data_IF_948011505942
#
_entry.id   IF_948011505942
#
_cell.length_a   1.000
_cell.length_b   1.000
_cell.length_c   1.000
_cell.angle_alpha   90.00
_cell.angle_beta   90.00
_cell.angle_gamma   90.00
#
_symmetry.space_group_name_H-M   'P 1'
#
loop_
_entity.id
_entity.type
_entity.pdbx_description
1 polymer ?
#
# COMPACT_ATOMS: atom_id res chain seq x y z
N UNK A 1 -18.22 -13.24 4.08
CA UNK A 1 -17.46 -14.02 4.45
C UNK A 1 -16.55 -13.13 5.29
N UNK A 2 -16.48 -12.86 6.05
CA UNK A 2 -15.35 -11.92 7.06
C UNK A 2 -13.96 -12.95 7.63
N UNK A 3 -13.02 -12.75 7.05
CA UNK A 3 -11.87 -13.34 7.12
C UNK A 3 -11.16 -12.95 8.85
N UNK A 4 -10.82 -14.03 8.94
CA UNK A 4 -10.22 -13.74 10.45
C UNK A 4 -8.71 -13.23 10.46
N UNK A 5 -7.89 -13.16 9.65
CA UNK A 5 -6.57 -12.63 9.08
C UNK A 5 -7.01 -10.99 9.19
N UNK A 6 -6.18 -10.08 10.39
CA UNK A 6 -6.22 -8.82 10.88
C UNK A 6 -5.55 -8.31 9.68
N UNK A 7 -4.73 -9.33 8.87
CA UNK A 7 -3.85 -8.29 7.94
C UNK A 7 -5.15 -8.12 6.46
N UNK A 8 -5.45 -8.93 6.11
CA UNK A 8 -6.59 -9.40 5.21
C UNK A 8 -7.91 -8.68 5.48
N UNK A 9 -8.38 -8.54 6.91
CA UNK A 9 -9.28 -7.07 6.98
C UNK A 9 -9.06 -5.93 6.88
N UNK A 10 -7.86 -5.51 6.91
CA UNK A 10 -7.15 -4.23 6.52
C UNK A 10 -7.36 -3.94 4.96
N UNK A 11 -6.74 -5.13 4.51
CA UNK A 11 -6.79 -4.70 2.59
C UNK A 11 -8.25 -5.12 2.04
N UNK A 12 -9.07 -5.54 2.88
CA UNK A 12 -10.39 -5.49 2.16
C UNK A 12 -11.26 -4.14 2.69
N UNK A 13 -11.15 -3.66 4.30
CA UNK A 13 -11.42 -2.38 4.43
C UNK A 13 -11.07 -1.02 3.48
N UNK A 14 -9.40 -0.88 2.79
CA UNK A 14 -9.34 -0.10 2.59
C UNK A 14 -9.85 -0.77 1.02
N UNK A 15 -9.70 -1.54 -0.03
CA UNK A 15 -10.71 -1.95 -1.03
C UNK A 15 -11.73 -1.29 -1.34
N UNK A 16 -12.48 -1.28 -0.39
CA UNK A 16 -14.10 -1.57 0.12
C UNK A 16 -13.96 0.30 -0.19
N UNK A 17 -13.24 0.52 0.91
CA UNK A 17 -13.71 2.24 0.96
C UNK A 17 -13.01 3.36 -0.29
N UNK A 18 -12.21 2.33 -1.48
CA UNK A 18 -11.75 3.21 -2.36
C UNK A 18 -12.58 1.90 -3.31
N UNK A 19 -13.74 2.22 -3.48
CA UNK A 19 -13.99 1.12 -4.58
C UNK A 19 -14.04 0.40 -5.84
N UNK A 20 -14.55 1.84 -6.50
CA UNK A 20 -14.61 2.48 -7.72
C UNK A 20 -13.44 2.36 -8.58
N UNK A 21 -12.42 3.18 -7.43
CA UNK A 21 -11.37 3.33 -8.25
C UNK A 21 -10.13 1.85 -7.84
N UNK A 22 -10.44 0.68 -7.56
CA UNK A 22 -9.69 -0.17 -7.44
C UNK A 22 -9.37 -0.85 -8.73
N UNK A 23 -8.47 -1.04 -9.08
CA UNK A 23 -8.05 -1.94 -10.41
C UNK A 23 -7.72 -2.96 -10.09
N UNK A 24 -6.63 -3.44 -8.87
CA UNK A 24 -6.22 -4.56 -8.67
C UNK A 24 -6.54 -4.47 -7.19
N UNK A 25 -6.78 -6.03 -6.82
CA UNK A 25 -6.90 -6.13 -5.52
C UNK A 25 -5.76 -7.45 -5.19
N UNK A 26 -4.71 -7.17 -4.45
CA UNK A 26 -3.78 -8.50 -4.24
C UNK A 26 -3.46 -8.95 -5.17
N UNK A 27 -2.99 -8.24 -5.97
CA UNK A 27 -1.79 -8.31 -7.46
C UNK A 27 -0.35 -9.19 -6.95
N UNK A 28 -0.56 -10.31 -7.25
CA UNK A 28 1.07 -10.68 -7.33
C UNK A 28 1.94 -10.32 -8.55
N UNK A 29 2.95 -9.87 -8.22
CA UNK A 29 4.19 -9.41 -9.10
C UNK A 29 5.12 -10.93 -9.00
N UNK A 30 5.20 -11.38 -10.31
CA UNK A 30 5.51 -12.57 -10.86
C UNK A 30 6.65 -12.39 -11.94
N UNK A 31 7.79 -12.81 -11.24
CA UNK A 31 8.87 -13.11 -13.12
C UNK A 31 8.81 -14.79 -13.25
N UNK A 32 10.24 -14.88 -14.38
CA UNK A 32 10.09 -16.26 -14.11
C UNK A 32 10.91 -16.99 -13.34
N UNK A 33 11.90 -16.25 -12.78
CA UNK A 33 12.43 -16.77 -11.41
C UNK A 33 10.92 -17.02 -9.97
N UNK A 34 9.87 -16.66 -10.61
CA UNK A 34 9.05 -16.65 -9.06
C UNK A 34 8.55 -15.30 -8.52
N UNK A 35 8.04 -15.56 -7.94
CA UNK A 35 7.04 -14.28 -7.38
C UNK A 35 8.16 -13.37 -6.25
N UNK A 36 7.93 -12.18 -6.81
CA UNK A 36 8.69 -11.22 -6.01
C UNK A 36 8.25 -10.35 -4.88
N UNK A 37 6.80 -10.27 -5.31
CA UNK A 37 5.81 -9.66 -4.44
C UNK A 37 4.24 -9.45 -4.37
N UNK A 38 3.71 -8.39 -3.66
CA UNK A 38 2.06 -8.58 -3.80
C UNK A 38 1.83 -7.09 -3.86
N UNK A 39 0.99 -6.15 -4.45
CA UNK A 39 0.46 -4.88 -4.14
C UNK A 39 -0.85 -5.38 -3.49
N UNK A 40 -1.27 -5.36 -2.75
CA UNK A 40 -2.62 -5.51 -1.87
C UNK A 40 -3.69 -4.55 -2.62
N UNK A 41 -3.67 -3.15 -2.43
CA UNK A 41 -4.53 -2.43 -3.64
C UNK A 41 -3.93 -1.51 -4.85
N UNK A 42 -4.22 -1.76 -5.68
CA UNK A 42 -3.84 -0.41 -7.35
C UNK A 42 -4.95 0.18 -7.40
N UNK A 43 -4.20 1.60 -7.74
CA UNK A 43 -5.42 2.25 -8.85
C UNK A 43 -5.04 2.94 -9.77
N UNK A 44 -5.48 3.97 -10.48
CA UNK A 44 -5.04 4.44 -11.57
C UNK A 44 -3.68 5.20 -11.76
N UNK A 45 -3.96 5.86 -10.19
CA UNK A 45 -2.70 7.07 -9.73
C UNK A 45 -1.83 6.38 -8.78
N UNK A 46 -2.31 5.57 -7.82
CA UNK A 46 -1.98 5.27 -6.58
C UNK A 46 -1.78 3.42 -6.15
N UNK A 47 -0.43 2.88 -5.61
CA UNK A 47 -0.40 2.09 -5.36
C UNK A 47 -0.42 1.80 -3.43
N UNK A 48 -1.32 1.14 -3.03
CA UNK A 48 -1.44 1.32 -1.53
C UNK A 48 -1.67 -0.04 -0.97
N UNK A 49 -0.86 0.33 -0.05
CA UNK A 49 0.38 -0.69 0.89
C UNK A 49 -0.97 -0.60 2.34
N UNK A 50 -1.79 -1.94 2.91
CA UNK A 50 -2.47 -1.93 3.73
C UNK A 50 -1.22 -2.54 5.39
N UNK A 51 -1.46 -1.97 6.32
CA UNK A 51 -0.93 -2.26 7.35
C UNK A 51 -1.43 -2.00 8.68
N UNK A 52 -1.32 -3.50 9.61
CA UNK A 52 -2.33 -3.03 10.42
C UNK A 52 -1.40 -2.76 12.05
N UNK A 53 -0.18 -2.37 11.76
CA UNK A 53 0.69 -1.99 12.95
C UNK A 53 1.43 -3.32 14.22
N UNK A 54 0.95 -4.80 13.50
CA UNK A 54 1.39 -5.88 14.42
C UNK A 54 2.73 -6.17 14.38
N UNK A 55 3.83 -5.92 12.92
CA UNK A 55 4.74 -6.65 12.88
C UNK A 55 5.70 -5.08 12.39
N UNK A 56 6.82 -4.89 12.62
CA UNK A 56 7.33 -3.75 12.19
C UNK A 56 7.73 -3.55 10.99
N UNK A 57 7.36 -3.06 10.03
CA UNK A 57 7.78 -2.16 8.47
C UNK A 57 8.71 -1.51 8.90
N UNK A 58 9.49 -1.85 7.92
CA UNK A 58 11.17 -0.85 8.19
C UNK A 58 10.68 -0.27 7.05
N UNK A 59 11.05 1.31 6.92
CA UNK A 59 11.52 2.06 5.65
C UNK A 59 11.81 1.77 4.54
N UNK A 60 13.31 0.84 4.95
CA UNK A 60 13.86 0.13 3.46
C UNK A 60 12.79 -0.77 2.40
N UNK A 61 11.49 -1.34 3.54
CA UNK A 61 10.92 -2.11 2.66
C UNK A 61 9.90 -1.51 1.78
N UNK A 62 9.90 -0.20 1.40
CA UNK A 62 9.65 0.44 0.59
C UNK A 62 10.12 1.09 -0.73
N UNK A 63 11.23 0.91 -0.41
CA UNK A 63 12.77 1.39 -1.71
C UNK A 63 12.06 0.18 -2.70
N UNK A 64 11.73 -1.01 -2.85
CA UNK A 64 11.21 -1.93 -3.55
C UNK A 64 10.60 -1.02 -4.98
N UNK A 65 9.27 0.19 -4.19
CA UNK A 65 8.54 0.98 -5.46
C UNK A 65 8.87 2.24 -6.29
N UNK A 66 10.47 2.05 -5.92
CA UNK A 66 11.17 3.59 -6.38
C UNK A 66 13.21 2.69 -6.91
N UNK A 67 13.63 1.83 -6.24
CA UNK A 67 14.88 1.29 -7.00
C UNK A 67 14.34 0.12 -8.29
N UNK A 68 15.30 -0.30 -8.99
CA UNK A 68 15.72 -0.75 -10.28
C UNK A 68 14.13 -1.99 -10.31
N UNK A 69 13.78 -2.22 -9.06
CA UNK A 69 12.52 -3.26 -8.63
C UNK A 69 11.24 -2.47 -9.11
N UNK A 70 11.10 -1.21 -9.23
CA UNK A 70 10.06 -0.83 -9.30
C UNK A 70 9.87 -0.55 -11.00
N UNK A 71 10.78 -1.24 -11.95
CA UNK A 71 9.91 -1.94 -13.06
C UNK A 71 9.62 -2.36 -13.83
N UNK A 72 9.37 -4.00 -11.94
CA UNK A 72 8.36 -5.02 -11.80
C UNK A 72 6.97 -4.17 -11.58
N UNK A 73 7.29 -3.56 -10.29
CA UNK A 73 6.35 -3.41 -9.22
C UNK A 73 5.28 -1.90 -9.45
N UNK A 74 6.32 -1.13 -9.96
CA UNK A 74 5.55 0.36 -10.10
C UNK A 74 5.94 1.13 -11.63
N UNK A 75 5.53 0.21 -12.64
CA UNK A 75 6.26 0.49 -13.55
C UNK A 75 5.34 1.64 -14.43
N UNK A 76 4.48 2.09 -13.97
CA UNK A 76 3.91 3.07 -14.30
C UNK A 76 4.29 4.74 -13.45
N UNK A 77 4.98 4.24 -12.39
CA UNK A 77 5.72 5.05 -11.38
C UNK A 77 4.33 6.04 -10.92
N UNK A 78 2.85 5.31 -10.33
CA UNK A 78 2.36 5.55 -9.30
C UNK A 78 2.98 5.96 -8.14
N UNK A 79 2.00 6.62 -7.53
CA UNK A 79 1.91 7.39 -6.05
C UNK A 79 2.20 6.23 -5.11
N UNK A 80 3.11 6.25 -4.28
CA UNK A 80 2.74 5.02 -3.13
C UNK A 80 2.56 5.77 -1.81
N UNK A 81 1.19 4.87 -1.47
CA UNK A 81 0.49 5.12 0.43
C UNK A 81 0.83 3.99 1.12
N UNK A 82 1.09 4.10 2.20
CA UNK A 82 1.49 3.09 3.03
C UNK A 82 -0.50 3.53 4.36
N UNK A 83 -1.39 2.77 4.35
CA UNK A 83 -2.34 2.56 5.12
C UNK A 83 -2.42 2.13 6.03
N UNK A 84 -1.55 3.03 7.24
CA UNK A 84 -0.93 2.77 8.72
C UNK A 84 -1.62 3.16 9.91
N UNK A 85 -3.45 2.81 10.42
CA UNK A 85 -4.08 3.46 11.17
C UNK A 85 -3.59 3.24 12.91
N UNK A 86 -2.19 2.36 12.76
CA UNK A 86 -1.90 2.16 14.29
C UNK A 86 -0.60 2.22 13.98
N UNK A 87 0.83 2.94 13.19
CA UNK A 87 1.89 2.73 13.05
C UNK A 87 2.01 3.88 13.99
N UNK A 88 3.68 3.76 14.42
CA UNK A 88 4.24 4.52 15.63
C UNK A 88 4.85 5.70 14.95
N UNK A 89 3.92 7.03 15.63
CA UNK A 89 4.74 8.31 14.85
C UNK A 89 6.03 8.65 14.71
N UNK A 90 6.69 8.09 15.20
CA UNK A 90 8.32 8.24 15.38
C UNK A 90 8.71 7.10 14.03
N UNK A 91 7.65 6.40 13.41
CA UNK A 91 8.12 5.48 12.66
C UNK A 91 7.75 6.64 10.61
N UNK A 92 7.51 7.61 11.17
CA UNK A 92 6.60 7.83 9.99
C UNK A 92 7.80 8.93 8.83
N UNK A 93 8.66 9.65 9.80
CA UNK A 93 9.56 10.41 8.77
C UNK A 93 10.31 9.81 8.64
N UNK A 94 11.01 8.19 8.18
CA UNK A 94 11.83 7.46 7.84
C UNK A 94 10.84 6.94 6.59
N UNK A 95 9.46 6.39 6.58
CA UNK A 95 9.00 5.86 5.37
C UNK A 95 8.76 6.94 4.91
N UNK A 96 8.36 8.23 4.94
CA UNK A 96 8.20 9.44 4.27
C UNK A 96 8.93 9.85 3.61
N UNK A 97 10.53 10.00 3.89
CA UNK A 97 12.00 10.32 3.33
C UNK A 97 11.63 8.89 2.13
N UNK A 98 11.09 7.95 1.99
CA UNK A 98 11.45 6.90 0.50
C UNK A 98 10.68 7.83 -0.38
N UNK A 99 9.49 8.46 0.03
CA UNK A 99 8.62 8.76 -1.10
C UNK A 99 7.18 8.12 -0.82
N UNK A 100 7.38 7.57 -0.13
CA UNK A 100 5.95 6.81 0.50
C UNK A 100 5.08 8.15 1.29
N UNK A 101 3.55 8.04 1.25
CA UNK A 101 2.69 9.04 1.88
C UNK A 101 2.20 8.29 2.95
N UNK A 102 2.09 8.36 3.99
CA UNK A 102 1.66 7.58 5.11
C UNK A 102 0.33 8.30 5.71
N UNK A 103 -0.59 7.42 5.76
CA UNK A 103 -1.79 7.76 6.23
C UNK A 103 -2.49 6.88 7.23
N UNK A 104 -2.76 7.65 8.33
CA UNK A 104 -3.24 6.87 9.70
C UNK A 104 -4.88 6.83 9.54
N UNK A 105 -5.17 7.53 8.66
CA UNK A 105 -7.11 7.72 8.73
C UNK A 105 -7.39 7.79 7.29
N UNK A 106 -8.67 6.42 7.42
CA UNK A 106 -8.80 6.51 6.07
C UNK A 106 -9.94 7.21 5.47
N UNK A 107 -10.72 8.00 6.18
CA UNK A 107 -11.83 9.28 5.44
C UNK A 107 -10.27 10.16 4.91
N UNK A 108 -9.18 10.17 4.98
CA UNK A 108 -8.04 10.89 4.72
C UNK A 108 -7.45 10.06 3.32
N UNK A 109 -7.37 8.93 3.30
CA UNK A 109 -7.46 7.90 2.47
C UNK A 109 -8.43 7.90 0.88
N UNK A 110 -9.56 8.28 1.25
CA UNK A 110 -10.65 8.20 1.12
C UNK A 110 -11.20 9.43 0.15
N UNK A 111 -9.95 10.72 0.52
CA UNK A 111 -10.26 12.22 0.72
C UNK A 111 -9.37 12.20 -0.68
N UNK A 112 -7.92 11.78 -0.72
CA UNK A 112 -7.28 11.39 -1.73
C UNK A 112 -7.08 10.90 -2.54
N UNK A 113 -7.94 9.82 -2.82
CA UNK A 113 -8.30 8.79 -3.95
C UNK A 113 -8.92 9.48 -4.34
N UNK A 114 -10.57 10.35 -3.86
CA UNK A 114 -11.41 10.48 -4.24
C UNK A 114 -11.21 11.74 -5.31
N UNK A 115 -9.95 12.36 -5.26
CA UNK A 115 -10.23 13.98 -5.67
C UNK A 115 -11.09 15.09 -4.99
N UNK A 116 -11.24 16.28 -4.53
CA UNK A 116 -12.45 17.27 -4.51
C UNK A 116 -13.05 17.28 -5.39
#
# INVERSE_FOLDING_TARGET
MKSKDPALKIEGEVADAIKERVIAFRKNIDTPNGRIDEIDVETDKYIIDAFNGKKSKESFTFAKYFDERARYINPEGRGVILYAPNISPTKIPGIELTGVKVIQNLEELKKLIGGK
#
